data_IF_552510633592
#
_entry.id   IF_552510633592
#
_cell.length_a   1.000
_cell.length_b   1.000
_cell.length_c   1.000
_cell.angle_alpha   90.00
_cell.angle_beta   90.00
_cell.angle_gamma   90.00
#
_symmetry.space_group_name_H-M   'P 1'
#
loop_
_entity.id
_entity.type
_entity.pdbx_description
1 polymer ?
#
# COMPACT_ATOMS: atom_id res chain seq x y z
N UNK A 1 -15.25 17.41 -15.68
CA UNK A 1 -14.18 16.85 -16.22
C UNK A 1 -14.02 14.77 -15.31
N UNK A 2 -14.34 13.69 -15.88
CA UNK A 2 -14.46 12.48 -15.42
C UNK A 2 -12.91 12.13 -14.70
N UNK A 3 -13.14 12.20 -13.63
CA UNK A 3 -11.82 11.64 -12.80
C UNK A 3 -11.18 9.94 -14.02
N UNK A 4 -10.23 10.18 -14.96
CA UNK A 4 -9.91 9.05 -15.61
C UNK A 4 -8.77 8.35 -14.93
N UNK A 5 -9.34 7.41 -14.60
CA UNK A 5 -8.15 6.25 -14.14
C UNK A 5 -7.21 6.05 -14.34
N UNK A 6 -6.47 6.68 -13.36
CA UNK A 6 -4.96 7.96 -13.36
C UNK A 6 -3.68 6.17 -13.57
N UNK A 7 -3.13 6.09 -14.36
CA UNK A 7 -2.03 4.52 -14.15
C UNK A 7 -1.11 5.09 -12.95
N UNK A 8 -0.91 4.09 -12.15
CA UNK A 8 0.62 4.09 -11.61
C UNK A 8 1.09 2.93 -11.48
N UNK A 9 2.68 2.90 -11.92
CA UNK A 9 3.10 1.61 -11.65
C UNK A 9 4.10 1.67 -10.37
N UNK A 10 4.39 0.80 -9.60
CA UNK A 10 4.70 0.94 -8.32
C UNK A 10 5.86 -0.54 -8.02
N UNK A 11 6.26 -0.31 -6.68
CA UNK A 11 7.53 -1.24 -5.55
C UNK A 11 6.72 -1.41 -4.56
N UNK A 12 6.32 -2.98 -4.75
CA UNK A 12 5.40 -3.03 -3.27
C UNK A 12 6.69 -3.85 -2.58
N UNK A 13 7.06 -3.71 -1.51
CA UNK A 13 7.79 -4.70 -0.68
C UNK A 13 7.28 -4.74 0.93
N UNK A 14 6.81 -6.35 1.02
CA UNK A 14 6.19 -7.07 1.99
C UNK A 14 6.86 -8.00 2.88
N UNK A 15 7.18 -7.59 4.36
CA UNK A 15 7.80 -8.27 5.19
C UNK A 15 6.39 -8.62 6.12
N UNK A 16 6.57 -10.59 6.62
CA UNK A 16 5.30 -10.85 7.07
C UNK A 16 6.09 -11.56 8.10
N UNK A 17 5.73 -11.18 9.77
CA UNK A 17 6.35 -12.15 11.01
C UNK A 17 5.57 -12.99 11.31
N UNK A 18 5.31 -13.85 12.05
CA UNK A 18 4.07 -14.85 12.78
C UNK A 18 4.15 -14.49 13.95
N UNK A 19 2.58 -13.86 14.69
CA UNK A 19 2.78 -13.65 16.01
C UNK A 19 2.45 -14.69 17.17
N UNK A 20 1.27 -15.55 16.19
CA UNK A 20 0.57 -16.98 16.41
C UNK A 20 0.78 -17.61 15.35
N UNK A 21 0.34 -19.04 15.83
CA UNK A 21 -0.18 -20.38 14.65
C UNK A 21 -1.21 -19.74 13.74
N UNK A 22 -2.24 -18.69 13.67
CA UNK A 22 -3.00 -18.02 13.13
C UNK A 22 -3.34 -16.62 12.81
N UNK A 23 -2.19 -16.28 13.19
CA UNK A 23 -2.02 -14.48 12.82
C UNK A 23 -0.35 -13.88 13.06
N UNK A 24 -0.68 -13.69 11.56
CA UNK A 24 0.67 -12.85 11.41
C UNK A 24 0.73 -11.33 11.76
N UNK A 25 1.81 -10.35 11.64
CA UNK A 25 2.00 -9.21 11.32
C UNK A 25 2.45 -8.73 10.12
N UNK A 26 2.02 -7.92 9.80
CA UNK A 26 3.00 -8.17 7.50
C UNK A 26 3.42 -6.08 7.83
N UNK A 27 4.60 -5.76 7.80
CA UNK A 27 4.99 -4.40 7.50
C UNK A 27 4.79 -4.47 5.67
N UNK A 28 4.52 -3.49 5.36
CA UNK A 28 4.53 -3.10 3.98
C UNK A 28 5.10 -1.65 3.47
N UNK A 29 5.82 -1.93 2.31
CA UNK A 29 6.22 -0.85 2.38
C UNK A 29 5.95 -0.17 0.36
N UNK A 30 5.15 0.49 -0.18
CA UNK A 30 4.93 0.64 -1.12
C UNK A 30 5.23 2.19 -1.95
N UNK A 31 5.62 2.16 -3.25
CA UNK A 31 6.32 3.60 -3.90
C UNK A 31 5.70 3.19 -5.54
N UNK A 32 4.62 4.29 -5.64
CA UNK A 32 4.13 4.40 -6.67
C UNK A 32 4.63 5.72 -6.97
N UNK A 33 5.06 5.47 -8.90
CA UNK A 33 5.36 6.62 -9.69
C UNK A 33 3.78 6.75 -10.99
N UNK A 34 2.73 7.42 -10.70
CA UNK A 34 1.89 7.99 -11.79
C UNK A 34 2.35 8.71 -12.79
N UNK A 35 1.36 8.46 -14.22
CA UNK A 35 1.60 9.59 -14.98
C UNK A 35 0.26 10.71 -14.59
N UNK A 36 0.68 11.64 -14.62
CA UNK A 36 -0.29 12.63 -14.05
C UNK A 36 -0.40 12.52 -12.38
N UNK A 37 0.46 12.19 -11.56
CA UNK A 37 0.19 12.17 -10.00
C UNK A 37 1.84 12.12 -9.46
N UNK A 38 1.48 13.04 -8.04
CA UNK A 38 3.06 13.26 -7.37
C UNK A 38 3.32 11.18 -6.73
N UNK A 39 4.52 11.19 -6.91
CA UNK A 39 5.30 10.12 -6.42
C UNK A 39 4.55 10.22 -5.16
N UNK A 40 4.35 8.67 -4.49
CA UNK A 40 3.41 8.45 -3.54
C UNK A 40 4.43 7.27 -2.88
N UNK A 41 4.52 7.23 -1.52
CA UNK A 41 5.32 6.45 -0.69
C UNK A 41 4.91 6.11 0.48
N UNK A 42 4.59 4.82 0.41
CA UNK A 42 3.24 4.65 1.76
C UNK A 42 4.15 3.31 2.15
N UNK A 43 3.44 3.51 3.73
CA UNK A 43 4.32 2.58 4.90
C UNK A 43 2.61 2.12 5.46
N UNK A 44 2.27 0.76 5.40
CA UNK A 44 1.48 -0.17 6.09
C UNK A 44 1.75 -1.09 7.22
N UNK A 45 1.00 -1.47 8.50
CA UNK A 45 1.16 -2.56 9.32
C UNK A 45 -0.29 -2.88 9.48
N UNK A 46 -0.11 -4.39 8.90
CA UNK A 46 -1.48 -5.35 9.05
C UNK A 46 -0.98 -6.48 9.82
N UNK A 47 -2.34 -6.62 10.62
CA UNK A 47 -2.79 -7.92 11.12
C UNK A 47 -3.20 -8.93 10.29
N UNK A 48 -3.15 -9.97 9.88
CA UNK A 48 -3.42 -10.83 9.34
C UNK A 48 -3.87 -12.10 10.15
N UNK A 49 -5.10 -12.25 9.70
CA UNK A 49 -5.27 -14.04 10.55
C UNK A 49 -5.35 -14.94 9.69
N UNK A 50 -4.60 -16.34 9.75
CA UNK A 50 -4.70 -17.35 8.36
C UNK A 50 -5.63 -18.29 8.62
N UNK A 51 -6.63 -18.40 7.70
CA UNK A 51 -7.58 -19.68 7.96
C UNK A 51 -7.74 -20.64 6.74
N UNK A 52 -6.47 -21.93 6.86
CA UNK A 52 -6.06 -22.09 5.81
C UNK A 52 -5.79 -21.99 4.66
N UNK A 53 -6.26 -21.77 3.48
CA UNK A 53 -5.48 -20.94 2.10
C UNK A 53 -6.38 -19.55 2.15
N UNK A 54 -7.32 -19.28 2.80
CA UNK A 54 -7.92 -17.80 2.90
C UNK A 54 -7.39 -17.01 4.57
N UNK A 55 -6.78 -15.60 4.03
CA UNK A 55 -6.71 -15.31 5.31
C UNK A 55 -6.91 -13.48 4.93
N UNK A 56 -7.51 -13.15 5.91
CA UNK A 56 -7.79 -11.59 6.26
C UNK A 56 -7.23 -10.86 7.50
N UNK A 57 -7.80 -9.56 7.14
CA UNK A 57 -6.86 -8.87 7.97
C UNK A 57 -7.13 -7.15 7.86
N UNK A 58 -6.81 -6.77 9.07
CA UNK A 58 -6.90 -5.21 9.10
C UNK A 58 -5.46 -4.45 9.42
N UNK A 59 -5.44 -3.14 8.88
CA UNK A 59 -4.29 -2.90 9.25
C UNK A 59 -4.10 -1.37 8.89
N UNK A 60 -3.06 -0.48 9.75
CA UNK A 60 -3.33 1.05 8.88
C UNK A 60 -1.83 1.58 8.65
N UNK A 61 -2.01 2.36 7.77
CA UNK A 61 -0.76 3.26 6.96
C UNK A 61 -0.66 4.58 7.26
N UNK A 62 0.31 4.72 6.71
CA UNK A 62 1.29 6.10 6.34
C UNK A 62 1.58 6.47 5.09
N UNK A 63 0.72 7.67 4.64
CA UNK A 63 1.61 8.12 3.20
C UNK A 63 2.45 9.31 3.24
N UNK A 64 3.48 8.97 2.11
CA UNK A 64 4.19 10.45 2.18
C UNK A 64 3.98 10.68 0.64
N UNK A 65 3.52 12.01 0.42
CA UNK A 65 3.58 12.69 -1.09
C UNK A 65 4.74 13.41 -1.73
N UNK A 66 5.70 13.14 -2.66
CA UNK A 66 6.12 14.13 -2.78
C UNK A 66 5.76 15.11 -3.82
N UNK A 67 5.98 16.05 -3.66
CA UNK A 67 5.89 17.15 -4.95
C UNK A 67 6.75 17.82 -5.51
N UNK A 68 7.26 17.49 -6.33
CA UNK A 68 8.42 18.11 -7.41
C UNK A 68 7.58 19.53 -7.83
N UNK A 69 7.47 20.20 -7.69
CA UNK A 69 7.13 21.60 -7.56
C UNK A 69 8.68 22.40 -8.00
N UNK A 70 8.30 23.06 -9.29
CA UNK A 70 9.83 24.06 -9.65
C UNK A 70 9.63 24.85 -8.43
N UNK A 71 9.79 25.33 -7.73
CA UNK A 71 10.42 26.38 -6.87
C UNK A 71 11.55 27.23 -7.69
N UNK A 72 11.39 28.08 -7.56
CA UNK A 72 12.26 29.32 -8.07
C UNK A 72 13.38 29.25 -7.62
N UNK A 73 13.72 28.50 -6.66
CA UNK A 73 15.12 28.52 -6.49
C UNK A 73 15.47 26.98 -6.35
N UNK A 74 15.24 26.66 -7.91
CA UNK A 74 15.84 25.30 -8.87
C UNK A 74 16.27 24.02 -7.88
N UNK A 75 15.44 23.67 -6.63
CA UNK A 75 15.73 23.06 -5.81
C UNK A 75 14.24 22.16 -6.00
N UNK A 76 14.26 20.75 -6.23
CA UNK A 76 13.00 20.43 -5.96
C UNK A 76 12.70 19.80 -4.29
N UNK A 77 11.35 20.84 -3.83
CA UNK A 77 10.55 20.86 -2.90
C UNK A 77 10.17 19.88 -2.09
N UNK A 78 11.00 18.96 -1.44
CA UNK A 78 9.74 17.95 -0.94
C UNK A 78 9.07 18.33 -0.19
N UNK A 79 8.02 18.56 -0.52
CA UNK A 79 6.54 19.01 0.85
C UNK A 79 6.69 17.37 1.44
N UNK A 80 6.78 17.57 2.87
CA UNK A 80 6.43 16.42 3.89
C UNK A 80 5.17 17.35 4.28
N UNK A 81 4.46 16.10 4.09
CA UNK A 81 3.06 15.70 4.73
C UNK A 81 2.84 14.97 5.89
N UNK A 82 3.23 14.91 7.33
CA UNK A 82 3.11 13.43 7.54
C UNK A 82 1.66 13.08 8.44
N UNK A 83 1.08 14.28 8.38
CA UNK A 83 -0.35 14.15 8.75
C UNK A 83 -1.47 13.77 8.03
N UNK A 84 -1.17 13.64 6.35
CA UNK A 84 -2.37 13.19 5.15
C UNK A 84 -3.30 12.23 4.86
N UNK A 85 -2.51 11.26 5.81
CA UNK A 85 -3.26 9.87 5.33
C UNK A 85 -2.87 8.61 6.28
N UNK A 86 -3.30 8.89 7.28
CA UNK A 86 -4.21 7.84 8.38
C UNK A 86 -4.74 7.00 7.99
N UNK A 87 -4.26 5.73 7.22
CA UNK A 87 -5.62 5.04 6.51
C UNK A 87 -5.95 4.09 7.38
N UNK A 88 -6.82 3.31 7.42
CA UNK A 88 -7.51 2.07 7.68
C UNK A 88 -7.38 1.24 6.61
N UNK A 89 -7.12 -0.17 6.56
CA UNK A 89 -7.04 -0.98 5.23
C UNK A 89 -8.03 -2.56 6.09
N UNK A 90 -8.22 -3.09 4.93
CA UNK A 90 -8.99 -4.44 5.25
C UNK A 90 -8.21 -4.92 3.99
N UNK A 91 -7.54 -6.35 4.17
CA UNK A 91 -6.93 -7.54 3.11
C UNK A 91 -7.75 -8.48 3.18
N UNK A 92 -8.68 -9.09 2.31
CA UNK A 92 -8.88 -10.34 1.90
C UNK A 92 -8.21 -10.75 0.97
N UNK A 93 -7.70 -12.00 1.17
CA UNK A 93 -6.40 -12.68 0.47
C UNK A 93 -6.51 -14.59 0.63
N UNK A 94 -5.95 -15.16 -1.23
CA UNK A 94 -5.62 -16.00 -1.10
C UNK A 94 -4.51 -16.71 -1.47
N UNK A 95 -4.36 -17.85 -0.52
CA UNK A 95 -2.64 -18.60 -0.87
C UNK A 95 -2.91 -19.80 -2.35
N UNK A 96 -1.83 -19.44 -3.02
CA UNK A 96 -2.23 -20.30 -4.13
C UNK A 96 -0.77 -21.07 -4.26
N UNK A 97 0.07 -21.31 -2.90
CA UNK A 97 0.99 -22.24 -2.85
C UNK A 97 2.30 -21.30 -2.70
N UNK A 98 2.74 -20.83 -3.64
CA UNK A 98 3.54 -19.95 -3.87
C UNK A 98 3.79 -18.45 -3.91
N UNK A 99 2.04 -18.04 -4.74
CA UNK A 99 1.73 -16.63 -4.73
C UNK A 99 0.79 -16.39 -4.15
N UNK A 100 -0.04 -15.34 -3.46
CA UNK A 100 -0.84 -14.77 -3.23
C UNK A 100 -1.52 -13.69 -3.90
N UNK A 101 -2.82 -13.98 -3.99
CA UNK A 101 -4.42 -12.93 -4.58
C UNK A 101 -5.02 -12.19 -3.54
N UNK A 102 -4.87 -11.13 -3.67
CA UNK A 102 -5.12 -10.05 -2.51
C UNK A 102 -6.41 -9.26 -2.81
N UNK A 103 -7.45 -9.03 -2.62
CA UNK A 103 -8.36 -7.48 -2.64
C UNK A 103 -8.26 -6.76 -0.97
N UNK A 104 -7.81 -5.19 -1.43
CA UNK A 104 -7.24 -4.60 -0.23
C UNK A 104 -8.55 -2.86 -0.38
N UNK A 105 -9.40 -3.03 0.76
CA UNK A 105 -10.43 -2.01 0.37
C UNK A 105 -9.06 -0.91 1.69
N UNK A 106 -9.52 0.40 1.19
CA UNK A 106 -8.65 1.61 2.18
C UNK A 106 -9.47 2.45 2.15
N UNK A 107 -9.74 3.03 3.62
CA UNK A 107 -10.31 3.77 3.92
C UNK A 107 -9.70 5.31 4.50
N UNK A 108 -9.61 6.47 4.15
CA UNK A 108 -9.07 7.28 4.34
C UNK A 108 -9.66 8.54 3.49
N UNK A 109 -9.02 10.07 3.61
CA UNK A 109 -9.21 10.95 2.73
C UNK A 109 -8.94 10.31 1.25
N UNK A 110 -7.96 9.51 1.41
CA UNK A 110 -7.93 8.68 -0.15
C UNK A 110 -8.42 7.29 -0.04
N UNK A 111 -9.83 7.21 -0.54
CA UNK A 111 -10.42 6.10 -1.00
C UNK A 111 -9.95 5.17 -1.86
N UNK A 112 -9.66 3.89 -1.99
CA UNK A 112 -9.11 2.93 -3.12
C UNK A 112 -9.55 1.71 -2.11
N UNK A 113 -10.11 0.94 -4.04
CA UNK A 113 -9.91 -0.46 -3.78
C UNK A 113 -8.71 -1.40 -4.71
N UNK A 114 -8.31 -1.72 -4.27
CA UNK A 114 -6.92 -2.52 -4.92
C UNK A 114 -6.81 -4.22 -5.21
N UNK A 115 -6.27 -4.53 -5.97
CA UNK A 115 -6.46 -5.47 -6.20
C UNK A 115 -4.68 -5.99 -6.53
N UNK A 116 -4.30 -6.86 -5.48
CA UNK A 116 -2.51 -7.46 -5.63
C UNK A 116 -2.42 -8.65 -6.11
N UNK A 117 -1.48 -8.88 -7.18
CA UNK A 117 -0.69 -10.45 -7.11
C UNK A 117 0.63 -10.47 -6.26
N UNK A 118 0.72 -11.30 -5.37
CA UNK A 118 1.83 -11.22 -5.15
C UNK A 118 2.82 -12.73 -5.30
N UNK A 119 4.14 -12.73 -5.64
CA UNK A 119 4.87 -13.41 -6.17
C UNK A 119 6.56 -13.60 -5.62
N UNK A 120 6.78 -14.43 -4.92
CA UNK A 120 8.05 -14.93 -4.17
C UNK A 120 8.97 -14.20 -5.29
N UNK A 121 10.39 -13.88 -4.40
CA UNK A 121 11.65 -13.46 -5.41
C UNK A 121 12.43 -15.07 -4.68
N UNK A 122 12.22 -15.42 -5.95
CA UNK A 122 13.79 -16.81 -5.87
C UNK A 122 15.03 -16.02 -6.36
#
# INVERSE_FOLDING_TARGET
>A
MSPGAALAVGVHLSVEGHVSDTLNLRSSLEGNVGLNRLPEVRLDLTLLHHAGRVYYGGGVGSGLVADFGSNESGLPGIVFSPITMLNAHAVLGWDLGSSRLEGVLRLGPEHALEVRAIFPLN
#
